data_IF_890200422546
#
_entry.id   IF_890200422546
#
_cell.length_a   1.000
_cell.length_b   1.000
_cell.length_c   1.000
_cell.angle_alpha   90.00
_cell.angle_beta   90.00
_cell.angle_gamma   90.00
#
_symmetry.space_group_name_H-M   'P 1'
#
loop_
_entity.id
_entity.type
_entity.pdbx_description
1 polymer ?
#
# COMPACT_ATOMS: atom_id res chain seq x y z
N UNK A 1 -4.77 11.16 -31.27
CA UNK A 1 -4.53 9.66 -30.45
C UNK A 1 -3.60 10.63 -29.35
N UNK A 2 -3.98 10.55 -28.14
CA UNK A 2 -3.66 11.21 -26.55
C UNK A 2 -1.86 10.66 -26.62
N UNK A 3 -1.19 11.70 -26.34
CA UNK A 3 0.68 11.49 -26.38
C UNK A 3 0.95 10.89 -25.02
N UNK A 4 2.21 10.17 -26.00
CA UNK A 4 3.11 9.69 -24.75
C UNK A 4 3.48 10.00 -23.32
N UNK A 5 3.06 9.62 -22.28
CA UNK A 5 2.79 10.31 -20.99
C UNK A 5 1.87 9.91 -19.73
N UNK A 6 0.89 9.71 -20.66
CA UNK A 6 -0.95 9.83 -19.80
C UNK A 6 -0.17 8.47 -19.21
N UNK A 7 0.74 8.31 -18.65
CA UNK A 7 0.18 6.46 -17.70
C UNK A 7 1.33 6.88 -16.86
N UNK A 8 1.71 8.30 -16.57
CA UNK A 8 3.07 8.81 -15.47
C UNK A 8 1.64 9.97 -15.12
N UNK A 9 0.60 9.88 -15.09
CA UNK A 9 0.02 10.72 -14.17
C UNK A 9 0.25 9.74 -12.78
N UNK A 10 1.17 10.46 -12.09
CA UNK A 10 1.77 9.96 -10.70
C UNK A 10 0.33 10.05 -9.83
N UNK A 11 -0.93 9.57 -9.32
CA UNK A 11 -2.00 9.31 -8.72
C UNK A 11 -2.33 11.10 -8.50
N UNK A 12 -2.65 12.24 -9.00
CA UNK A 12 -3.20 13.23 -8.67
C UNK A 12 -4.00 12.72 -7.61
N UNK A 13 -4.36 13.27 -6.46
CA UNK A 13 -5.78 13.45 -5.56
C UNK A 13 -6.85 13.88 -7.02
N UNK A 14 -7.93 12.66 -7.05
CA UNK A 14 -8.38 13.18 -8.63
C UNK A 14 -9.23 14.53 -8.23
N UNK A 15 -9.09 15.90 -9.11
CA UNK A 15 -9.76 16.82 -8.66
C UNK A 15 -11.57 16.91 -8.47
N UNK A 16 -11.67 16.76 -6.68
CA UNK A 16 -13.55 16.66 -6.57
C UNK A 16 -13.19 15.91 -5.64
N UNK A 17 -12.79 14.98 -4.86
CA UNK A 17 -12.89 14.01 -4.11
C UNK A 17 -12.38 15.25 -2.68
N UNK A 18 -13.20 14.73 -1.35
CA UNK A 18 -12.81 15.85 -0.42
C UNK A 18 -11.47 14.77 0.67
N UNK A 19 -11.23 15.38 1.76
CA UNK A 19 -9.67 14.82 2.24
C UNK A 19 -10.35 13.92 3.02
N UNK A 20 -11.37 13.47 3.60
CA UNK A 20 -11.89 12.54 4.24
C UNK A 20 -12.17 10.76 3.18
N UNK A 21 -12.32 11.00 1.92
CA UNK A 21 -12.47 10.18 0.85
C UNK A 21 -11.30 9.69 0.10
N UNK A 22 -10.20 10.76 0.18
CA UNK A 22 -8.95 10.66 -0.38
C UNK A 22 -8.53 9.62 0.89
N UNK A 23 -8.36 10.21 2.10
CA UNK A 23 -7.36 9.44 3.44
C UNK A 23 -8.60 8.22 3.16
N UNK A 24 -9.40 7.93 3.29
CA UNK A 24 -10.27 6.59 3.11
C UNK A 24 -9.71 5.40 2.10
N UNK A 25 -9.54 6.20 0.75
CA UNK A 25 -9.72 5.26 -0.36
C UNK A 25 -7.47 4.97 -0.13
N UNK A 26 -7.04 5.58 -0.07
CA UNK A 26 -5.62 5.12 0.12
C UNK A 26 -5.56 4.42 1.77
N UNK A 27 -6.13 4.08 2.66
CA UNK A 27 -5.74 3.46 3.62
C UNK A 27 -6.68 2.00 3.29
N UNK A 28 -7.58 1.88 3.48
CA UNK A 28 -8.29 0.48 2.88
C UNK A 28 -7.67 -0.19 1.95
N UNK A 29 -7.03 0.42 0.84
CA UNK A 29 -5.66 -0.37 0.16
C UNK A 29 -4.54 -0.86 0.79
N UNK A 30 -3.86 -0.14 1.96
CA UNK A 30 -3.02 -0.44 2.82
C UNK A 30 -3.93 -1.70 3.88
N UNK A 31 -4.64 -1.33 4.18
CA UNK A 31 -5.71 -2.08 5.47
C UNK A 31 -5.56 -3.78 4.81
N UNK A 32 -6.24 -3.98 3.36
CA UNK A 32 -6.61 -5.29 3.05
C UNK A 32 -5.42 -5.98 3.07
N UNK A 33 -3.70 -5.23 2.26
CA UNK A 33 -2.28 -5.67 2.63
C UNK A 33 -1.91 -6.39 4.28
N UNK A 34 -2.28 -4.90 5.14
CA UNK A 34 -1.56 -5.33 6.32
C UNK A 34 -1.75 -6.42 7.30
N UNK A 35 -3.43 -6.31 6.99
CA UNK A 35 -4.33 -7.60 8.01
C UNK A 35 -3.37 -8.79 7.79
N UNK A 36 -2.86 -9.27 6.72
CA UNK A 36 -1.87 -10.65 6.59
C UNK A 36 -0.87 -10.76 7.77
N UNK A 37 -0.60 -9.09 8.45
CA UNK A 37 0.35 -9.29 9.75
C UNK A 37 0.25 -9.46 11.17
N UNK A 38 -1.81 -9.20 10.70
CA UNK A 38 -2.19 -9.41 11.99
C UNK A 38 -3.29 -10.85 12.60
N UNK A 39 -3.06 -11.71 11.48
CA UNK A 39 -4.28 -12.79 11.96
C UNK A 39 -4.26 -12.93 13.24
N UNK A 40 -5.51 -13.05 13.84
CA UNK A 40 -5.86 -13.55 15.23
C UNK A 40 -5.65 -12.18 15.97
N UNK A 41 -5.11 -11.31 15.83
CA UNK A 41 -4.97 -10.30 16.28
C UNK A 41 -5.99 -8.59 15.73
N UNK A 42 -6.93 -9.01 16.09
CA UNK A 42 -7.86 -7.51 15.94
C UNK A 42 -7.20 -6.39 16.82
N UNK A 43 -6.72 -6.10 17.76
CA UNK A 43 -6.33 -5.32 18.20
C UNK A 43 -5.24 -4.34 18.04
N UNK A 44 -3.62 -5.16 17.26
CA UNK A 44 -3.03 -4.78 16.83
C UNK A 44 -3.24 -4.46 15.23
N UNK A 45 -4.35 -5.19 14.56
CA UNK A 45 -4.56 -4.18 13.21
C UNK A 45 -5.31 -3.42 13.24
N UNK A 46 -6.05 -3.19 14.26
CA UNK A 46 -6.93 -1.48 14.46
C UNK A 46 -5.66 -0.25 14.74
N UNK A 47 -4.80 -0.89 15.63
CA UNK A 47 -3.70 0.09 16.19
C UNK A 47 -3.37 0.49 14.56
N UNK A 48 -2.69 -0.71 13.64
CA UNK A 48 -1.77 -0.47 12.94
C UNK A 48 -2.91 0.60 11.54
N UNK A 49 -4.20 0.35 11.46
CA UNK A 49 -5.02 0.95 10.99
C UNK A 49 -4.94 2.85 11.27
N UNK A 50 -5.21 3.04 12.28
CA UNK A 50 -5.03 4.19 13.28
C UNK A 50 -3.86 5.39 13.11
N UNK A 51 -2.42 4.71 13.05
CA UNK A 51 -1.69 5.02 12.61
C UNK A 51 -1.19 5.11 11.46
N UNK A 52 -1.63 4.21 10.35
CA UNK A 52 -1.70 4.64 9.19
C UNK A 52 -2.55 6.30 8.83
N UNK A 53 -3.61 5.99 9.16
CA UNK A 53 -4.63 6.82 8.75
C UNK A 53 -3.89 8.29 9.83
N UNK A 54 -3.68 8.33 10.59
CA UNK A 54 -2.66 9.32 11.05
C UNK A 54 -1.62 9.75 9.83
N UNK A 55 -0.83 8.95 10.01
CA UNK A 55 0.64 8.95 9.02
C UNK A 55 0.07 10.03 7.71
N UNK A 56 -0.93 9.51 6.52
CA UNK A 56 -1.58 9.99 5.78
C UNK A 56 -2.46 11.24 5.61
N UNK A 57 -3.12 11.42 7.11
CA UNK A 57 -3.29 12.51 7.43
C UNK A 57 -2.55 13.61 7.31
N UNK A 58 -1.00 13.60 7.99
CA UNK A 58 -0.10 14.57 7.98
C UNK A 58 -0.03 15.17 6.49
N UNK A 59 0.26 14.22 5.90
CA UNK A 59 0.43 14.92 4.32
C UNK A 59 -0.44 15.87 3.87
N UNK A 60 -1.78 16.46 4.27
CA UNK A 60 -2.79 17.54 4.40
C UNK A 60 -1.92 18.23 4.34
N UNK A 61 -2.01 19.54 3.56
CA UNK A 61 -2.13 21.06 3.63
C UNK A 61 -3.00 21.00 4.95
N UNK A 62 -4.21 21.00 5.23
CA UNK A 62 -4.72 21.32 6.59
C UNK A 62 -5.55 19.99 6.80
N UNK A 63 -4.81 19.61 7.92
CA UNK A 63 -4.99 18.03 8.60
C UNK A 63 -6.50 17.65 8.73
N UNK A 64 -7.15 16.24 8.85
CA UNK A 64 -8.68 16.20 9.45
C UNK A 64 -8.46 16.16 10.54
N UNK A 65 -9.93 16.81 11.84
CA UNK A 65 -9.30 16.64 13.39
C UNK A 65 -9.86 15.05 13.80
N UNK A 66 -8.97 15.31 15.01
CA UNK A 66 -8.98 13.56 15.85
C UNK A 66 -10.12 12.73 15.59
N UNK A 67 -11.32 12.94 15.46
CA UNK A 67 -12.67 12.37 15.58
C UNK A 67 -12.78 11.44 14.47
N UNK A 68 -12.83 12.65 13.43
CA UNK A 68 -12.64 11.85 12.14
C UNK A 68 -11.48 11.23 11.85
N UNK A 69 -10.60 11.02 12.42
CA UNK A 69 -9.72 10.06 11.95
C UNK A 69 -10.51 8.78 12.37
N UNK A 70 -10.74 9.06 13.90
CA UNK A 70 -11.03 7.99 14.53
C UNK A 70 -12.09 7.50 13.52
N UNK A 71 -12.87 7.89 13.04
CA UNK A 71 -14.32 7.33 12.67
C UNK A 71 -13.39 6.75 11.83
N UNK A 72 -12.61 7.07 10.34
CA UNK A 72 -12.12 6.32 9.32
C UNK A 72 -11.18 5.22 9.62
N UNK A 73 -10.82 5.07 11.09
CA UNK A 73 -9.82 3.99 11.47
C UNK A 73 -10.52 2.58 11.45
N UNK A 74 -11.61 3.37 12.18
CA UNK A 74 -12.55 2.31 13.04
C UNK A 74 -13.51 1.71 11.53
N UNK A 75 -13.90 2.41 10.67
CA UNK A 75 -14.73 2.20 9.48
C UNK A 75 -13.61 0.84 8.91
N UNK A 76 -12.68 0.78 8.80
CA UNK A 76 -12.01 0.53 7.67
C UNK A 76 -11.33 -1.19 8.64
N UNK A 77 -11.08 -0.90 9.85
CA UNK A 77 -11.26 -1.97 10.33
C UNK A 77 -12.02 -2.65 10.82
N UNK A 78 -13.02 -2.64 11.67
CA UNK A 78 -13.95 -3.13 11.62
C UNK A 78 -14.99 -3.69 10.18
N UNK A 79 -15.01 -3.11 9.18
CA UNK A 79 -15.37 -3.64 8.28
C UNK A 79 -14.80 -5.18 7.45
N UNK A 80 -13.59 -4.66 7.75
CA UNK A 80 -12.24 -5.99 7.71
C UNK A 80 -12.80 -6.99 8.02
N UNK A 81 -12.80 -7.12 9.61
CA UNK A 81 -12.64 -8.12 10.56
C UNK A 81 -14.39 -8.50 10.71
N UNK A 82 -15.02 -7.26 10.99
CA UNK A 82 -16.81 -8.27 10.91
C UNK A 82 -17.23 -8.96 9.24
N UNK A 83 -16.92 -8.41 8.70
CA UNK A 83 -17.38 -8.51 7.03
C UNK A 83 -16.43 -9.25 5.61
N UNK A 84 -15.00 -9.00 5.80
CA UNK A 84 -14.20 -9.01 4.91
C UNK A 84 -14.44 -10.98 5.10
N UNK A 85 -14.56 -11.76 3.97
CA UNK A 85 -14.10 -13.34 3.73
C UNK A 85 -12.36 -13.41 4.06
N UNK A 86 -11.82 -12.22 3.69
CA UNK A 86 -10.39 -12.06 3.47
C UNK A 86 -10.00 -12.69 5.26
N UNK A 87 -10.45 -12.36 6.29
CA UNK A 87 -10.09 -12.01 7.62
C UNK A 87 -11.25 -13.42 7.94
N UNK A 88 -12.15 -13.77 7.97
CA UNK A 88 -13.26 -14.79 8.17
C UNK A 88 -12.77 -15.81 7.79
N UNK A 89 -12.45 -16.27 6.61
CA UNK A 89 -11.92 -17.62 5.80
C UNK A 89 -10.27 -17.81 6.64
N UNK A 90 -9.72 -16.82 7.39
CA UNK A 90 -8.72 -17.43 7.89
C UNK A 90 -7.18 -17.10 6.73
N UNK A 91 -6.26 -17.56 7.36
CA UNK A 91 -4.86 -17.41 6.10
C UNK A 91 -4.80 -18.46 5.47
N UNK A 92 -4.83 -19.75 5.81
CA UNK A 92 -5.30 -20.56 4.61
C UNK A 92 -6.10 -20.68 3.19
N UNK A 93 -7.35 -19.94 3.80
CA UNK A 93 -7.94 -20.05 2.29
C UNK A 93 -7.68 -18.79 1.76
N UNK A 94 -7.01 -17.75 2.00
CA UNK A 94 -6.35 -16.59 1.77
C UNK A 94 -5.29 -16.93 1.15
N UNK A 95 -4.15 -17.66 1.36
CA UNK A 95 -3.60 -18.10 0.50
C UNK A 95 -3.80 -18.90 -1.06
N UNK A 96 -4.21 -19.62 -0.48
CA UNK A 96 -5.15 -20.70 -1.61
C UNK A 96 -5.65 -19.35 -2.94
N UNK A 97 -6.44 -18.45 -2.78
CA UNK A 97 -6.89 -17.60 -3.28
C UNK A 97 -6.11 -16.76 -3.63
N UNK A 98 -4.54 -16.46 -3.05
CA UNK A 98 -3.16 -15.61 -3.39
C UNK A 98 -3.06 -16.45 -4.46
N UNK A 99 -2.60 -17.71 -4.18
CA UNK A 99 -1.78 -18.14 -5.11
C UNK A 99 -2.30 -18.61 -6.55
N UNK A 100 -4.18 -18.89 -6.11
CA UNK A 100 -4.67 -18.91 -7.68
C UNK A 100 -4.81 -18.20 -8.29
N UNK A 101 -4.80 -16.85 -8.08
CA UNK A 101 -4.68 -15.41 -8.84
C UNK A 101 -2.92 -15.03 -9.40
N UNK A 102 -2.43 -15.58 -8.53
CA UNK A 102 -1.25 -15.53 -8.71
C UNK A 102 -0.85 -16.16 -10.39
N UNK A 103 -1.28 -17.32 -9.80
CA UNK A 103 -0.92 -18.63 -11.50
C UNK A 103 -1.62 -18.22 -12.38
N UNK A 104 -2.86 -17.12 -12.05
CA UNK A 104 -3.73 -17.18 -13.32
C UNK A 104 -3.16 -15.49 -13.82
N UNK A 105 -2.26 -14.79 -13.29
CA UNK A 105 -1.70 -13.24 -13.77
C UNK A 105 -0.39 -13.82 -14.37
N UNK A 106 0.29 -15.15 -13.53
CA UNK A 106 1.45 -15.22 -14.39
C UNK A 106 0.99 -16.18 -15.95
N UNK A 107 0.10 -17.39 -16.31
CA UNK A 107 -0.35 -17.49 -17.21
C UNK A 107 -0.42 -16.80 -18.55
N UNK A 108 -1.24 -15.28 -18.09
CA UNK A 108 -1.25 -14.45 -18.89
C UNK A 108 -0.25 -13.72 -19.02
N UNK A 109 0.76 -13.26 -18.36
CA UNK A 109 2.48 -12.45 -18.17
C UNK A 109 3.30 -13.70 -19.25
N UNK A 110 2.88 -15.07 -18.77
CA UNK A 110 4.38 -15.69 -19.91
C UNK A 110 3.60 -15.70 -21.52
N UNK A 111 2.00 -16.37 -21.81
CA UNK A 111 1.98 -15.71 -22.42
C UNK A 111 2.33 -14.27 -23.20
N UNK A 112 2.12 -13.46 -22.59
CA UNK A 112 2.23 -11.95 -23.76
C UNK A 112 4.15 -11.96 -23.72
N UNK A 113 5.04 -12.51 -22.86
CA UNK A 113 6.50 -12.61 -22.72
C UNK A 113 7.05 -13.37 -23.66
N UNK A 114 5.94 -14.18 -24.02
CA UNK A 114 7.02 -15.76 -25.01
C UNK A 114 6.82 -14.73 -26.56
N UNK A 115 6.02 -13.81 -26.72
CA UNK A 115 5.87 -12.49 -28.25
C UNK A 115 7.25 -11.58 -27.83
N UNK A 116 7.91 -11.83 -27.16
CA UNK A 116 9.28 -10.76 -26.76
C UNK A 116 10.40 -11.17 -26.18
N UNK A 117 10.89 -11.96 -26.98
CA UNK A 117 12.45 -12.27 -27.01
C UNK A 117 12.57 -13.71 -26.42
N UNK A 118 12.76 -14.89 -27.71
CA UNK A 118 13.81 -15.81 -27.95
C UNK A 118 15.38 -14.54 -28.31
N UNK A 119 15.75 -14.08 -27.30
CA UNK A 119 16.71 -12.82 -27.51
C UNK A 119 17.76 -13.21 -26.29
N UNK A 120 18.18 -14.22 -26.67
CA UNK A 120 19.68 -14.41 -25.49
C UNK A 120 20.60 -13.91 -26.77
N UNK A 121 20.65 -12.57 -26.59
CA UNK A 121 22.28 -11.90 -27.40
C UNK A 121 22.52 -10.82 -26.35
N UNK A 122 23.80 -11.10 -25.78
CA UNK A 122 24.78 -10.30 -24.82
C UNK A 122 24.68 -8.87 -25.13
N UNK A 123 24.63 -7.94 -24.22
CA UNK A 123 25.11 -7.05 -24.71
C UNK A 123 25.89 -6.20 -23.29
N UNK A 124 27.14 -6.22 -23.16
CA UNK A 124 27.74 -5.02 -22.24
C UNK A 124 27.79 -3.30 -22.15
N UNK A 125 26.80 -2.96 -21.67
CA UNK A 125 27.19 -1.32 -21.62
C UNK A 125 27.96 -1.05 -20.11
N UNK A 126 29.15 -0.66 -20.49
CA UNK A 126 29.94 0.20 -19.28
C UNK A 126 29.41 1.68 -19.03
N UNK A 127 29.37 1.87 -17.69
CA UNK A 127 29.07 3.13 -17.26
C UNK A 127 28.33 3.27 -16.03
N UNK A 128 29.65 3.26 -15.34
CA UNK A 128 29.29 3.64 -13.92
C UNK A 128 29.30 5.21 -13.31
N UNK A 129 28.05 5.15 -12.47
CA UNK A 129 27.51 6.54 -12.06
C UNK A 129 27.27 6.36 -11.09
N UNK A 130 28.19 6.00 -9.75
CA UNK A 130 28.44 7.24 -8.07
C UNK A 130 27.27 6.45 -7.74
N UNK A 131 27.48 5.62 -6.47
CA UNK A 131 27.14 5.03 -5.26
C UNK A 131 26.84 6.13 -4.61
N UNK A 132 25.21 6.33 -4.40
CA UNK A 132 24.26 7.55 -3.45
C UNK A 132 23.94 6.31 -1.89
N UNK A 133 24.50 7.05 -1.18
CA UNK A 133 24.12 6.25 0.16
C UNK A 133 22.66 6.36 0.65
N UNK A 134 22.26 5.16 1.15
CA UNK A 134 21.13 5.46 2.37
C UNK A 134 20.12 6.32 2.34
N UNK A 135 18.97 5.48 1.44
CA UNK A 135 17.58 5.38 1.51
C UNK A 135 16.68 5.52 2.57
N UNK A 136 17.65 4.20 3.48
CA UNK A 136 17.48 3.47 4.30
C UNK A 136 17.79 3.94 5.98
N UNK A 137 18.75 4.75 6.09
CA UNK A 137 18.40 5.39 7.75
C UNK A 137 17.38 6.61 7.21
N UNK A 138 17.17 7.15 6.40
CA UNK A 138 16.15 8.24 6.94
C UNK A 138 14.61 8.20 7.11
N UNK A 139 14.67 6.72 6.64
CA UNK A 139 13.46 5.98 6.52
C UNK A 139 13.36 5.31 8.27
N UNK A 140 14.20 5.02 8.75
CA UNK A 140 14.73 4.87 10.06
C UNK A 140 14.71 5.82 11.23
N UNK A 141 15.09 7.31 11.10
CA UNK A 141 14.95 8.40 11.61
C UNK A 141 13.41 8.55 11.40
N UNK A 142 13.07 9.04 10.63
CA UNK A 142 11.64 9.09 10.32
C UNK A 142 10.69 8.32 11.00
N UNK A 143 10.88 7.07 11.64
CA UNK A 143 10.09 5.99 12.12
C UNK A 143 10.28 6.13 13.99
N UNK A 144 11.40 6.53 14.42
CA UNK A 144 12.32 7.03 15.49
C UNK A 144 11.47 8.55 16.26
N UNK A 145 11.61 9.35 15.16
CA UNK A 145 11.16 10.70 15.82
C UNK A 145 8.94 10.36 15.40
N UNK A 146 8.51 9.72 15.01
CA UNK A 146 7.34 9.72 15.35
C UNK A 146 6.55 8.57 16.52
N UNK A 147 7.97 7.69 16.87
CA UNK A 147 7.28 6.56 17.99
C UNK A 147 7.90 7.86 19.42
N UNK A 148 8.91 8.48 19.29
CA UNK A 148 9.03 9.67 20.39
C UNK A 148 7.69 10.64 20.63
N UNK A 149 7.38 10.98 19.68
CA UNK A 149 6.34 12.39 19.65
C UNK A 149 4.95 11.54 20.24
N UNK A 150 4.78 10.21 20.26
CA UNK A 150 3.46 9.52 20.56
C UNK A 150 3.52 9.00 22.00
N UNK A 151 4.72 9.02 22.82
CA UNK A 151 4.79 9.09 24.45
C UNK A 151 5.01 9.80 24.88
N UNK A 152 4.27 11.67 24.69
CA UNK A 152 4.22 12.38 25.41
C UNK A 152 2.97 12.80 25.36
#
# INVERSE_FOLDING_TARGET
>A
MPGRGWHNQRRRTPVGHSRNETLFHGVRHYAYREMRHHWGDPEGYRAAIAREVAIRNADFAVPLGVTELGHISTSIADWTIRYSRMWNDGPAAYDKAFRAIQAARGRKGGVKGSGRNGGLTGNSRPGGHARGEDRADTSDKLRDMVVTAALL
#
